data_IF_565710790653
#
_entry.id   IF_565710790653
#
_cell.length_a   1.000
_cell.length_b   1.000
_cell.length_c   1.000
_cell.angle_alpha   90.00
_cell.angle_beta   90.00
_cell.angle_gamma   90.00
#
_symmetry.space_group_name_H-M   'P 1'
#
loop_
_entity.id
_entity.type
_entity.pdbx_description
1 polymer ?
#
# COMPACT_ATOMS: atom_id res chain seq x y z
N UNK A 1 25.39 -17.89 -38.60
CA UNK A 1 24.63 -17.30 -38.06
C UNK A 1 23.91 -16.68 -38.74
N UNK A 2 22.28 -16.57 -39.08
CA UNK A 2 21.53 -15.65 -39.58
C UNK A 2 20.99 -13.97 -38.97
N UNK A 3 21.70 -13.54 -39.32
CA UNK A 3 21.67 -12.12 -38.54
C UNK A 3 19.98 -11.86 -39.05
N UNK A 4 18.86 -12.45 -38.58
CA UNK A 4 17.36 -11.90 -38.42
C UNK A 4 17.48 -9.97 -38.71
N UNK A 5 16.62 -9.60 -39.95
CA UNK A 5 16.90 -8.61 -40.16
C UNK A 5 15.17 -7.97 -40.41
N UNK A 6 15.01 -7.02 -39.63
CA UNK A 6 13.58 -6.59 -40.15
C UNK A 6 13.62 -5.03 -40.78
N UNK A 7 12.73 -5.48 -41.91
CA UNK A 7 12.32 -4.37 -42.92
C UNK A 7 11.14 -3.83 -42.74
N UNK A 8 10.85 -1.96 -42.71
CA UNK A 8 9.93 -1.79 -43.68
C UNK A 8 9.64 -1.10 -44.84
N UNK A 9 8.76 -2.20 -45.64
CA UNK A 9 8.72 -2.10 -46.70
C UNK A 9 7.16 -1.01 -46.69
N UNK A 10 7.04 -0.05 -47.63
CA UNK A 10 5.77 0.63 -47.95
C UNK A 10 5.14 -0.56 -49.01
N UNK A 11 3.83 -0.85 -48.12
CA UNK A 11 2.89 -1.77 -48.72
C UNK A 11 3.02 -1.56 -50.44
N UNK A 12 3.07 -0.50 -50.86
CA UNK A 12 3.13 -0.47 -52.59
C UNK A 12 4.56 0.16 -52.88
N UNK A 13 5.63 0.45 -52.05
CA UNK A 13 7.12 0.70 -52.27
C UNK A 13 7.77 -0.35 -52.51
N UNK A 14 8.70 -0.13 -53.89
CA UNK A 14 9.73 -1.15 -53.81
C UNK A 14 10.91 -0.53 -52.99
N UNK A 15 11.02 0.47 -52.26
CA UNK A 15 11.86 1.18 -51.63
C UNK A 15 12.11 0.86 -50.31
N UNK A 16 12.81 0.16 -49.51
CA UNK A 16 13.00 0.00 -47.98
C UNK A 16 13.28 1.41 -47.51
N UNK A 17 12.30 1.85 -46.54
CA UNK A 17 11.77 3.13 -45.54
C UNK A 17 13.04 3.26 -44.95
N UNK A 18 14.06 2.47 -44.46
CA UNK A 18 15.20 2.82 -43.67
C UNK A 18 16.37 2.63 -44.28
N UNK A 19 17.30 2.16 -45.17
CA UNK A 19 17.83 2.26 -45.99
C UNK A 19 17.72 2.78 -47.46
N UNK A 20 17.03 3.24 -47.80
CA UNK A 20 16.34 3.93 -48.97
C UNK A 20 16.93 3.39 -50.04
N UNK A 21 17.27 2.04 -50.04
CA UNK A 21 17.49 1.00 -51.36
C UNK A 21 15.95 0.89 -52.20
N UNK A 22 16.37 1.21 -53.20
CA UNK A 22 14.77 0.49 -54.41
C UNK A 22 15.09 -0.94 -54.75
N UNK A 23 14.81 -1.78 -55.10
CA UNK A 23 14.40 -3.10 -55.40
C UNK A 23 13.74 -3.07 -57.11
N UNK A 24 13.90 -4.21 -57.92
CA UNK A 24 12.79 -4.14 -58.62
C UNK A 24 11.86 -5.38 -58.38
N UNK A 25 12.07 -5.91 -57.13
CA UNK A 25 10.88 -6.92 -56.49
C UNK A 25 11.46 -7.23 -55.36
N UNK A 26 10.41 -6.82 -54.28
CA UNK A 26 10.40 -6.80 -52.92
C UNK A 26 11.85 -8.02 -52.41
N UNK A 27 12.87 -7.68 -51.98
CA UNK A 27 13.53 -8.47 -51.75
C UNK A 27 13.05 -9.73 -50.89
N UNK A 28 14.28 -10.52 -50.71
CA UNK A 28 14.23 -11.99 -49.76
C UNK A 28 15.04 -10.92 -48.75
N UNK A 29 15.09 -11.41 -47.53
CA UNK A 29 15.04 -11.13 -46.33
C UNK A 29 16.30 -10.74 -46.07
N UNK A 30 16.92 -11.59 -46.97
CA UNK A 30 18.68 -11.43 -46.62
C UNK A 30 19.38 -10.45 -48.04
N UNK A 31 18.79 -10.08 -48.83
CA UNK A 31 19.36 -9.20 -49.64
C UNK A 31 19.27 -7.47 -49.62
N UNK A 32 18.59 -7.22 -48.61
CA UNK A 32 18.56 -5.26 -47.95
C UNK A 32 18.99 -5.41 -46.56
N UNK A 33 20.33 -4.38 -46.32
CA UNK A 33 20.98 -4.65 -45.15
C UNK A 33 19.98 -4.17 -44.05
N UNK A 34 18.97 -4.17 -44.07
CA UNK A 34 17.84 -3.37 -43.27
C UNK A 34 18.20 -3.11 -42.08
N UNK A 35 17.60 -3.40 -40.91
CA UNK A 35 17.76 -3.23 -39.33
C UNK A 35 18.10 -4.32 -38.66
N UNK A 36 19.53 -4.44 -38.11
CA UNK A 36 19.57 -5.98 -37.33
C UNK A 36 19.11 -5.97 -36.49
N UNK A 37 18.34 -7.12 -35.66
CA UNK A 37 17.90 -7.27 -34.45
C UNK A 37 18.85 -7.10 -33.17
N UNK A 38 18.56 -6.40 -32.21
CA UNK A 38 19.23 -5.66 -31.14
C UNK A 38 20.03 -7.13 -30.42
N UNK A 39 21.16 -6.55 -30.51
CA UNK A 39 21.98 -8.02 -29.29
C UNK A 39 21.60 -7.45 -27.74
N UNK A 40 21.07 -7.82 -26.63
CA UNK A 40 20.92 -7.46 -25.29
C UNK A 40 22.04 -7.07 -24.44
N UNK A 41 22.94 -6.59 -24.93
CA UNK A 41 24.46 -6.29 -24.85
C UNK A 41 24.79 -5.11 -24.98
N UNK A 42 24.35 -4.40 -25.69
CA UNK A 42 24.59 -2.71 -26.28
C UNK A 42 23.98 -1.63 -25.26
N UNK A 43 25.50 -1.11 -24.17
CA UNK A 43 24.24 -0.05 -23.30
C UNK A 43 24.48 1.68 -24.37
N UNK A 44 24.45 1.48 -25.07
CA UNK A 44 24.56 2.84 -26.22
C UNK A 44 23.82 2.81 -26.87
N UNK A 45 22.65 2.07 -26.50
CA UNK A 45 21.39 2.06 -27.67
C UNK A 45 19.97 2.02 -27.01
N UNK A 46 19.27 2.39 -27.51
CA UNK A 46 17.60 2.10 -26.66
C UNK A 46 16.58 2.32 -27.67
N UNK A 47 15.57 1.66 -27.29
CA UNK A 47 13.97 2.07 -28.26
C UNK A 47 13.35 3.58 -27.91
N UNK A 48 12.57 3.72 -28.49
CA UNK A 48 12.33 5.20 -28.42
C UNK A 48 11.16 5.21 -27.52
N UNK A 49 10.70 4.10 -26.76
CA UNK A 49 9.99 3.68 -25.56
C UNK A 49 10.89 4.32 -24.73
N UNK A 50 12.04 3.45 -24.16
CA UNK A 50 13.71 3.54 -23.33
C UNK A 50 14.16 5.10 -23.58
N UNK A 51 14.14 5.35 -24.55
CA UNK A 51 14.57 7.13 -24.82
C UNK A 51 13.45 8.31 -23.80
N UNK A 52 12.24 7.40 -23.65
CA UNK A 52 10.90 8.43 -22.69
C UNK A 52 11.71 8.48 -21.18
N UNK A 53 12.36 7.19 -20.66
CA UNK A 53 12.58 6.98 -19.78
C UNK A 53 13.98 7.40 -19.42
N UNK A 54 14.97 7.87 -20.21
CA UNK A 54 16.24 8.53 -20.06
C UNK A 54 16.42 10.45 -20.41
N UNK A 55 14.55 10.63 -20.27
CA UNK A 55 14.64 12.23 -20.46
C UNK A 55 15.59 12.69 -22.01
N UNK A 56 15.17 11.92 -23.17
CA UNK A 56 15.96 12.07 -24.26
C UNK A 56 14.50 11.85 -25.56
N UNK A 57 14.89 12.48 -26.50
CA UNK A 57 14.10 12.33 -27.82
C UNK A 57 15.28 12.29 -29.01
N UNK A 58 14.21 11.59 -29.74
CA UNK A 58 15.47 11.30 -31.36
C UNK A 58 15.65 13.01 -31.67
N UNK A 59 16.57 13.22 -32.52
CA UNK A 59 17.38 14.51 -33.10
C UNK A 59 17.02 14.46 -34.66
N UNK A 60 16.56 15.37 -35.45
CA UNK A 60 16.17 15.03 -36.36
C UNK A 60 16.87 14.63 -37.58
N UNK A 61 16.12 13.36 -38.63
CA UNK A 61 16.67 12.41 -39.13
C UNK A 61 17.77 11.38 -38.10
N UNK A 62 17.31 11.11 -36.82
CA UNK A 62 17.99 9.82 -36.40
C UNK A 62 16.92 9.08 -37.12
N UNK A 63 18.42 7.90 -37.86
CA UNK A 63 18.17 6.61 -37.97
C UNK A 63 18.20 5.23 -37.13
N UNK A 64 17.14 4.61 -37.44
CA UNK A 64 17.09 3.15 -36.60
C UNK A 64 18.45 2.57 -36.43
N UNK A 65 19.44 1.95 -35.36
CA UNK A 65 20.46 1.23 -35.73
C UNK A 65 20.25 -0.24 -35.65
N UNK A 66 19.20 -0.33 -34.74
CA UNK A 66 18.43 -2.16 -34.39
C UNK A 66 16.95 -2.50 -34.46
N UNK A 67 16.05 -3.11 -34.25
CA UNK A 67 15.50 -3.71 -33.88
C UNK A 67 15.36 -4.18 -32.83
N UNK A 68 14.19 -4.46 -31.98
CA UNK A 68 13.95 -5.04 -30.77
C UNK A 68 12.84 -5.90 -31.15
N UNK A 69 13.01 -7.40 -31.10
CA UNK A 69 12.69 -8.18 -31.39
C UNK A 69 11.45 -8.66 -29.46
N UNK A 70 11.14 -7.77 -28.95
CA UNK A 70 10.54 -8.28 -27.54
C UNK A 70 9.08 -8.77 -28.10
N UNK A 71 9.30 -10.33 -28.63
CA UNK A 71 8.31 -11.02 -28.25
C UNK A 71 7.22 -10.97 -26.83
N UNK A 72 7.88 -10.30 -25.66
CA UNK A 72 6.87 -10.82 -24.89
C UNK A 72 5.94 -9.92 -24.39
N UNK A 73 6.16 -8.21 -25.30
CA UNK A 73 5.30 -7.35 -25.05
C UNK A 73 4.22 -7.83 -25.53
N UNK A 74 3.77 -8.52 -26.64
CA UNK A 74 3.03 -8.66 -27.75
C UNK A 74 2.02 -9.43 -27.25
N UNK A 75 1.99 -10.01 -26.03
CA UNK A 75 0.87 -10.51 -24.88
C UNK A 75 -0.82 -9.43 -25.31
N UNK A 76 -0.26 -8.29 -25.38
CA UNK A 76 -1.04 -7.04 -25.21
C UNK A 76 -1.66 -6.53 -26.69
N UNK A 77 -1.80 -8.16 -27.70
CA UNK A 77 -2.80 -7.17 -28.74
C UNK A 77 -2.43 -6.01 -29.91
N UNK A 78 -1.82 -5.30 -29.43
CA UNK A 78 -1.58 -4.39 -30.92
C UNK A 78 -0.07 -4.56 -31.48
N UNK A 79 -0.32 -5.46 -32.36
CA UNK A 79 0.82 -6.02 -33.10
C UNK A 79 2.06 -4.92 -33.97
N UNK A 80 1.72 -3.65 -34.32
CA UNK A 80 2.17 -3.20 -34.99
C UNK A 80 3.26 -1.79 -34.93
N UNK A 81 3.60 -1.76 -33.64
CA UNK A 81 4.66 -1.43 -33.71
C UNK A 81 5.74 -1.74 -33.20
N UNK A 82 6.46 -1.42 -34.32
CA UNK A 82 8.01 -1.90 -34.52
C UNK A 82 9.01 -1.09 -33.49
N UNK A 83 9.95 -1.92 -32.73
CA UNK A 83 10.45 -1.78 -31.28
C UNK A 83 11.75 -1.06 -32.20
N UNK A 84 12.20 0.20 -32.45
CA UNK A 84 13.19 0.66 -33.29
C UNK A 84 13.83 1.28 -32.42
N UNK A 85 15.44 0.91 -32.12
CA UNK A 85 16.61 1.21 -31.49
C UNK A 85 17.34 2.13 -31.73
N UNK A 86 17.69 3.06 -31.40
CA UNK A 86 18.80 3.83 -31.54
C UNK A 86 19.86 4.34 -31.14
N UNK A 87 20.85 4.99 -31.86
CA UNK A 87 22.27 5.30 -30.64
C UNK A 87 21.74 7.02 -29.86
N UNK A 88 22.13 6.51 -28.72
CA UNK A 88 21.91 7.33 -27.57
C UNK A 88 22.82 8.88 -28.19
N UNK A 89 24.01 8.85 -29.12
CA UNK A 89 24.75 9.99 -29.78
C UNK A 89 23.66 10.46 -30.78
N UNK A 90 22.30 10.06 -31.55
CA UNK A 90 21.81 11.01 -32.12
C UNK A 90 20.42 11.23 -31.55
N UNK A 91 20.39 11.50 -29.74
CA UNK A 91 19.03 11.59 -28.68
C UNK A 91 19.66 13.02 -28.29
N UNK A 92 18.63 14.11 -27.99
CA UNK A 92 18.65 15.23 -27.39
C UNK A 92 18.10 15.07 -26.04
N UNK A 93 18.43 15.91 -24.88
CA UNK A 93 18.17 15.63 -23.75
C UNK A 93 16.80 17.03 -23.93
N UNK A 94 15.61 16.15 -23.52
CA UNK A 94 13.99 16.97 -23.29
C UNK A 94 14.72 18.33 -22.07
N UNK A 95 14.69 17.88 -21.14
CA UNK A 95 14.16 18.54 -19.92
C UNK A 95 15.86 18.77 -19.22
N UNK A 96 16.32 19.55 -19.62
CA UNK A 96 17.95 20.00 -19.19
C UNK A 96 18.35 20.37 -18.00
N UNK A 97 17.19 20.59 -16.76
CA UNK A 97 16.89 20.63 -15.65
C UNK A 97 16.80 19.77 -14.45
N UNK A 98 17.06 18.45 -15.45
CA UNK A 98 16.73 17.15 -14.71
C UNK A 98 17.71 16.79 -14.30
N UNK A 99 18.27 15.57 -13.44
CA UNK A 99 19.30 14.73 -13.03
C UNK A 99 19.57 13.87 -14.30
N UNK A 100 20.53 13.46 -14.17
CA UNK A 100 20.78 11.99 -15.05
C UNK A 100 19.68 11.29 -15.24
N UNK A 101 19.20 10.78 -16.00
CA UNK A 101 17.91 9.58 -15.94
C UNK A 101 18.55 8.49 -16.09
N UNK A 102 18.19 7.68 -15.56
CA UNK A 102 18.52 5.72 -15.66
C UNK A 102 17.08 5.02 -15.50
N UNK A 103 17.29 4.22 -16.46
CA UNK A 103 16.19 3.28 -16.90
C UNK A 103 16.18 2.47 -15.96
N UNK A 104 17.08 2.10 -14.51
CA UNK A 104 16.79 1.00 -13.01
C UNK A 104 17.70 1.69 -12.35
N UNK A 105 17.53 1.56 -11.22
CA UNK A 105 18.31 2.00 -9.73
C UNK A 105 19.82 0.99 -9.92
N UNK A 106 19.60 -0.08 -10.52
CA UNK A 106 20.89 -0.95 -10.51
C UNK A 106 21.84 -0.22 -11.42
N UNK A 107 21.19 0.84 -12.74
CA UNK A 107 22.43 1.40 -13.41
C UNK A 107 22.68 3.01 -12.99
N UNK A 108 22.21 3.31 -11.69
CA UNK A 108 23.16 4.11 -11.12
C UNK A 108 24.21 3.79 -10.19
N UNK A 109 25.19 4.52 -10.62
CA UNK A 109 26.50 3.97 -10.07
C UNK A 109 26.77 4.08 -8.17
N UNK A 110 26.97 2.50 -8.36
CA UNK A 110 27.23 2.32 -6.60
C UNK A 110 27.68 3.38 -5.85
N UNK A 111 28.65 3.55 -5.73
CA UNK A 111 29.57 4.57 -5.46
C UNK A 111 28.53 6.00 -4.75
N UNK A 112 28.00 6.45 -5.54
CA UNK A 112 26.55 7.58 -5.18
C UNK A 112 25.79 7.15 -4.03
N UNK A 113 26.04 5.69 -3.76
CA UNK A 113 24.97 5.27 -2.45
C UNK A 113 23.20 5.83 -2.62
N UNK A 114 23.06 5.58 -4.06
CA UNK A 114 21.30 6.23 -4.19
C UNK A 114 20.08 5.85 -3.29
N UNK A 115 19.89 7.13 -2.93
CA UNK A 115 18.47 6.65 -2.10
C UNK A 115 17.02 7.33 -2.24
N UNK A 116 16.10 6.54 -2.52
CA UNK A 116 15.02 6.99 -3.48
C UNK A 116 14.43 8.06 -2.69
N UNK A 117 13.84 9.02 -3.27
CA UNK A 117 12.49 9.97 -2.12
C UNK A 117 11.86 9.05 -1.65
N UNK A 118 10.69 8.07 -2.57
CA UNK A 118 9.76 7.51 -1.45
C UNK A 118 10.61 6.57 0.01
N UNK A 119 11.99 5.83 -0.77
CA UNK A 119 12.68 5.35 0.52
C UNK A 119 12.82 6.18 2.31
N UNK A 120 13.56 7.52 1.53
CA UNK A 120 14.03 8.58 2.06
C UNK A 120 12.91 9.04 3.47
N UNK A 121 11.63 9.06 2.31
CA UNK A 121 10.27 9.02 3.45
C UNK A 121 9.60 8.12 4.28
N UNK A 122 10.30 7.05 3.68
CA UNK A 122 9.40 5.74 4.53
C UNK A 122 10.43 5.37 5.75
N UNK A 123 11.96 6.16 5.83
CA UNK A 123 13.21 5.95 6.60
C UNK A 123 12.78 7.36 7.61
N UNK A 124 12.29 8.75 7.28
CA UNK A 124 12.31 10.04 8.37
C UNK A 124 13.72 10.57 7.76
N UNK A 125 13.92 10.67 6.40
CA UNK A 125 15.07 11.04 6.12
C UNK A 125 14.04 12.42 5.23
N UNK A 126 15.50 13.65 5.22
CA UNK A 126 14.83 14.56 3.78
C UNK A 126 16.51 15.10 3.37
N UNK A 127 16.44 15.42 2.20
CA UNK A 127 17.72 16.13 1.74
C UNK A 127 17.76 17.44 2.96
N UNK A 128 19.33 16.85 3.04
CA UNK A 128 20.24 18.25 3.74
C UNK A 128 19.93 19.75 2.90
N UNK A 129 20.15 20.83 3.71
CA UNK A 129 19.81 22.05 2.88
C UNK A 129 20.66 21.93 1.81
N UNK A 130 20.37 22.37 0.55
CA UNK A 130 21.44 22.38 -0.73
C UNK A 130 21.43 20.85 -1.44
N UNK A 131 21.02 20.07 -1.07
CA UNK A 131 21.69 18.51 -1.38
C UNK A 131 21.10 18.57 -2.81
N UNK A 132 21.37 18.55 -4.02
CA UNK A 132 20.59 18.04 -5.09
C UNK A 132 20.42 16.84 -5.58
N UNK A 133 19.06 16.13 -6.56
CA UNK A 133 19.24 14.63 -6.59
C UNK A 133 20.24 14.51 -7.69
N UNK A 134 20.74 13.35 -7.80
CA UNK A 134 22.13 12.89 -8.26
C UNK A 134 21.44 12.08 -9.48
N UNK A 135 20.68 11.68 -9.64
CA UNK A 135 19.39 10.56 -10.48
C UNK A 135 18.13 10.99 -10.38
N UNK A 136 17.48 10.09 -11.53
CA UNK A 136 16.06 10.40 -11.59
C UNK A 136 15.80 8.75 -12.13
N UNK A 137 14.52 8.26 -12.29
CA UNK A 137 14.12 7.35 -12.78
C UNK A 137 13.09 7.50 -12.85
N UNK A 138 12.16 6.87 -14.04
CA UNK A 138 10.86 7.24 -14.85
C UNK A 138 10.05 6.15 -13.72
N UNK A 139 8.83 6.01 -13.02
CA UNK A 139 8.07 5.34 -12.49
C UNK A 139 6.92 5.55 -12.42
N UNK A 140 6.03 4.66 -12.53
CA UNK A 140 4.49 4.18 -12.71
C UNK A 140 3.73 4.48 -11.17
N UNK A 141 2.86 5.02 -11.01
CA UNK A 141 1.93 5.58 -10.16
C UNK A 141 0.57 5.21 -10.56
N UNK A 142 -0.07 4.51 -9.44
CA UNK A 142 -1.66 4.54 -10.01
C UNK A 142 -2.16 5.62 -8.87
N UNK A 143 -3.19 6.41 -9.60
CA UNK A 143 -4.19 7.23 -9.11
C UNK A 143 -4.88 6.61 -7.93
N UNK A 144 -5.30 6.74 -6.37
CA UNK A 144 -6.20 5.91 -5.52
C UNK A 144 -7.75 6.00 -5.81
N UNK A 145 -8.00 7.78 -6.05
CA UNK A 145 -9.16 7.79 -6.63
C UNK A 145 -9.94 7.15 -8.17
N UNK A 146 -9.20 7.77 -9.09
CA UNK A 146 -9.63 7.47 -10.58
C UNK A 146 -8.82 5.86 -10.40
N UNK A 147 -7.70 5.22 -10.19
CA UNK A 147 -6.92 4.05 -10.56
C UNK A 147 -6.80 4.40 -11.58
N UNK A 148 -6.19 5.33 -12.85
CA UNK A 148 -5.63 5.32 -13.32
C UNK A 148 -3.91 5.27 -13.11
N UNK A 149 -3.62 4.64 -14.25
CA UNK A 149 -1.76 4.99 -13.94
C UNK A 149 -0.98 5.94 -14.76
N UNK A 150 -0.18 6.82 -14.22
CA UNK A 150 0.38 8.05 -14.27
C UNK A 150 2.01 7.80 -14.24
N UNK A 151 2.74 8.28 -15.11
CA UNK A 151 4.10 8.48 -14.81
C UNK A 151 4.69 9.56 -14.02
N UNK A 152 5.47 9.17 -13.82
CA UNK A 152 6.56 10.24 -12.66
C UNK A 152 8.00 9.86 -12.36
N UNK A 153 8.77 11.05 -11.90
CA UNK A 153 9.66 10.92 -11.87
C UNK A 153 10.35 10.90 -10.81
N UNK A 154 10.67 9.70 -10.00
CA UNK A 154 11.47 9.35 -8.66
C UNK A 154 12.61 9.95 -8.84
N UNK A 155 12.95 11.50 -7.48
CA UNK A 155 14.66 11.30 -7.82
C UNK A 155 15.30 10.06 -6.65
N UNK A 156 16.38 10.82 -7.17
CA UNK A 156 17.59 9.68 -6.22
C UNK A 156 18.57 10.74 -5.50
N UNK A 157 18.86 10.63 -4.48
CA UNK A 157 19.96 11.68 -3.79
C UNK A 157 21.03 10.53 -2.99
N UNK A 158 22.31 11.38 -2.81
CA UNK A 158 23.35 10.56 -1.94
C UNK A 158 22.92 10.27 -0.43
N UNK A 159 22.83 9.02 0.19
CA UNK A 159 22.44 8.87 1.45
C UNK A 159 23.43 9.43 2.41
N UNK A 160 24.81 10.10 1.70
CA UNK A 160 25.38 10.96 2.72
C UNK A 160 24.95 12.49 2.77
N UNK A 161 24.48 12.81 1.61
CA UNK A 161 23.54 13.98 1.53
C UNK A 161 22.01 14.00 1.91
N UNK A 162 21.65 13.10 3.08
CA UNK A 162 20.24 13.10 3.48
C UNK A 162 20.68 13.22 5.13
N UNK A 163 19.76 13.62 5.73
CA UNK A 163 19.49 14.30 7.01
C UNK A 163 17.97 13.45 8.02
N UNK A 164 17.87 13.12 9.14
CA UNK A 164 16.87 12.98 9.85
C UNK A 164 15.65 14.32 9.48
N UNK A 165 14.49 14.21 8.71
CA UNK A 165 13.49 14.80 8.08
C UNK A 165 12.16 15.20 8.90
N UNK A 166 11.71 16.32 9.21
CA UNK A 166 10.67 16.61 9.91
C UNK A 166 9.27 16.12 9.75
N UNK A 167 8.97 15.64 8.64
CA UNK A 167 7.86 15.22 7.90
C UNK A 167 7.22 13.66 8.42
N UNK A 168 8.41 12.56 9.07
CA UNK A 168 8.02 11.69 9.36
C UNK A 168 8.42 11.94 11.07
N UNK A 169 8.58 13.37 11.71
CA UNK A 169 8.12 13.82 12.66
C UNK A 169 7.14 14.13 13.35
N UNK A 170 5.64 13.71 12.81
CA UNK A 170 4.69 13.69 12.93
C UNK A 170 4.01 12.20 13.10
N UNK A 171 3.11 12.06 13.58
CA UNK A 171 2.28 10.88 14.55
C UNK A 171 1.02 11.22 14.36
N UNK A 172 0.25 10.32 13.99
CA UNK A 172 -1.07 10.52 14.09
C UNK A 172 -1.90 10.14 15.61
N UNK A 173 -3.15 10.97 15.99
CA UNK A 173 -3.77 10.44 16.98
C UNK A 173 -4.45 9.14 17.15
N UNK A 174 -4.41 8.31 15.83
CA UNK A 174 -4.95 6.98 15.63
C UNK A 174 -3.23 5.79 16.51
N UNK A 175 -2.76 6.70 15.61
CA UNK A 175 -1.15 5.48 15.72
C UNK A 175 -0.36 5.94 17.29
N UNK A 176 -0.59 7.37 18.09
CA UNK A 176 -0.18 7.55 19.34
C UNK A 176 -1.06 6.45 20.40
N UNK A 177 -2.46 6.20 19.99
CA UNK A 177 -3.19 5.43 21.13
C UNK A 177 -2.44 3.57 20.69
N UNK A 178 -2.06 3.77 19.55
CA UNK A 178 -1.67 2.33 19.55
C UNK A 178 -0.47 1.88 19.66
N UNK A 179 0.40 2.81 19.14
CA UNK A 179 1.80 2.42 19.70
C UNK A 179 2.71 2.96 20.65
N UNK A 180 2.34 3.58 21.31
CA UNK A 180 2.20 4.48 22.63
C UNK A 180 1.55 4.30 23.67
N UNK A 181 0.48 3.73 23.14
CA UNK A 181 -0.61 3.16 23.80
C UNK A 181 -1.00 4.52 24.73
N UNK A 182 -1.49 5.64 24.46
CA UNK A 182 -1.83 6.89 25.33
C UNK A 182 -3.22 6.56 25.18
N UNK A 183 -4.33 7.20 26.30
CA UNK A 183 -5.47 7.10 26.08
C UNK A 183 -5.89 8.81 26.12
N UNK A 184 -7.10 8.90 25.88
CA UNK A 184 -7.45 10.52 25.49
C UNK A 184 -7.20 11.78 26.67
N UNK A 185 -7.01 10.98 27.91
CA UNK A 185 -6.76 11.51 28.99
C UNK A 185 -5.02 12.08 29.29
N UNK A 186 -4.01 11.22 28.71
CA UNK A 186 -2.55 11.21 28.44
C UNK A 186 -2.38 12.22 27.23
N UNK A 187 -3.19 12.44 26.25
CA UNK A 187 -3.26 13.08 24.97
C UNK A 187 -3.69 14.46 25.14
N UNK A 188 -4.46 14.76 26.11
CA UNK A 188 -5.17 15.88 26.71
C UNK A 188 -4.49 16.65 27.41
N UNK A 189 -3.14 15.90 28.37
CA UNK A 189 -2.37 16.57 28.72
C UNK A 189 -1.08 16.84 27.92
N UNK A 190 -0.91 16.14 26.81
CA UNK A 190 0.10 16.27 26.10
C UNK A 190 -0.46 17.68 25.24
N UNK A 191 -1.46 18.05 25.12
CA UNK A 191 -2.27 19.04 24.75
C UNK A 191 -2.55 18.92 23.31
N UNK A 192 -2.42 20.67 22.28
CA UNK A 192 -3.10 20.31 21.23
C UNK A 192 -2.30 20.10 20.33
N UNK A 193 -2.58 19.00 18.56
CA UNK A 193 -2.16 19.05 18.24
C UNK A 193 -0.84 19.88 17.40
N UNK A 194 0.21 19.51 16.57
CA UNK A 194 1.11 20.32 16.11
C UNK A 194 0.73 20.77 14.59
N UNK A 195 -0.40 19.41 13.75
CA UNK A 195 -0.32 20.21 12.72
C UNK A 195 -1.89 19.57 12.54
N UNK A 196 -2.62 20.21 11.74
CA UNK A 196 -4.12 19.50 11.41
C UNK A 196 -3.48 19.33 9.76
N UNK A 197 -4.31 18.27 9.23
CA UNK A 197 -4.08 18.10 7.85
C UNK A 197 -5.65 17.04 7.56
N UNK A 198 -6.20 17.69 5.96
CA UNK A 198 -6.82 16.84 5.54
C UNK A 198 -7.06 15.62 5.55
N UNK A 199 -7.89 14.51 6.01
CA UNK A 199 -8.42 13.21 5.90
C UNK A 199 -7.87 12.27 4.17
N UNK A 200 -7.25 11.96 4.49
CA UNK A 200 -6.41 11.71 2.73
C UNK A 200 -7.72 10.54 2.09
N UNK A 201 -8.22 9.50 3.26
CA UNK A 201 -9.44 8.78 3.04
C UNK A 201 -10.65 9.41 2.73
N UNK A 202 -11.42 10.21 3.73
CA UNK A 202 -12.46 10.56 3.60
C UNK A 202 -12.52 12.40 3.64
N UNK A 203 -12.45 12.91 2.57
CA UNK A 203 -12.71 14.99 2.61
C UNK A 203 -13.65 15.33 3.17
N UNK A 204 -14.64 15.17 3.91
CA UNK A 204 -15.68 15.31 4.59
C UNK A 204 -15.44 14.77 6.15
N UNK A 205 -14.75 14.40 6.66
CA UNK A 205 -14.28 13.76 7.55
C UNK A 205 -13.59 15.06 8.51
N UNK A 206 -13.44 14.78 9.66
CA UNK A 206 -12.51 15.19 10.82
C UNK A 206 -11.27 15.34 9.82
N UNK A 207 -10.77 16.68 10.09
CA UNK A 207 -8.90 16.59 10.22
C UNK A 207 -8.14 16.03 10.67
N UNK A 208 -7.10 15.18 10.20
CA UNK A 208 -6.49 14.35 10.46
C UNK A 208 -5.12 15.04 11.85
N UNK A 209 -5.19 14.85 13.37
CA UNK A 209 -4.15 15.25 13.67
C UNK A 209 -3.54 14.99 14.06
N UNK A 210 -1.81 15.50 13.91
CA UNK A 210 -0.69 15.40 13.76
C UNK A 210 0.19 15.73 14.96
N UNK A 211 1.28 15.01 15.55
CA UNK A 211 1.65 15.37 16.96
C UNK A 211 3.22 15.15 16.64
N UNK A 212 3.80 16.23 16.65
CA UNK A 212 5.40 16.22 16.73
C UNK A 212 5.88 14.57 17.50
N UNK A 213 6.52 13.54 16.94
CA UNK A 213 7.15 12.67 17.36
C UNK A 213 8.24 13.20 18.70
N UNK A 214 8.98 14.06 18.48
CA UNK A 214 10.14 14.24 19.13
C UNK A 214 9.05 14.84 20.13
N UNK A 215 8.23 16.10 20.49
CA UNK A 215 7.30 16.60 21.32
C UNK A 215 7.14 15.54 22.26
N UNK A 216 6.12 14.61 21.40
CA UNK A 216 5.56 13.13 22.46
C UNK A 216 6.55 12.51 23.15
N UNK A 217 7.55 12.31 22.55
CA UNK A 217 9.05 11.77 23.23
C UNK A 217 9.29 12.23 24.34
N UNK A 218 9.34 13.65 23.85
CA UNK A 218 10.34 14.51 25.32
C UNK A 218 9.06 14.65 26.54
N UNK A 219 7.65 14.66 26.41
CA UNK A 219 6.87 14.59 26.95
C UNK A 219 6.56 13.04 28.02
N UNK A 220 6.68 11.83 27.54
CA UNK A 220 6.51 10.89 27.95
C UNK A 220 8.21 11.01 28.79
N UNK A 221 9.27 11.10 27.82
CA UNK A 221 10.48 11.03 29.19
C UNK A 221 10.43 11.86 30.39
N UNK A 222 9.63 12.88 30.14
CA UNK A 222 9.86 14.07 31.46
C UNK A 222 8.35 13.24 32.23
N UNK A 223 7.88 12.58 31.96
CA UNK A 223 6.56 12.03 32.62
C UNK A 223 7.10 10.43 33.00
N UNK A 224 7.91 9.89 32.67
CA UNK A 224 7.71 8.59 32.67
C UNK A 224 7.57 7.59 33.87
N UNK A 225 8.05 8.15 35.49
CA UNK A 225 7.28 7.24 36.04
C UNK A 225 5.89 7.04 36.38
N UNK A 226 4.79 8.32 35.94
CA UNK A 226 3.92 8.26 36.04
C UNK A 226 3.09 7.35 35.05
N UNK A 227 3.79 7.49 33.78
CA UNK A 227 3.41 6.81 32.81
C UNK A 227 3.42 5.20 32.74
N UNK A 228 4.50 4.88 33.64
CA UNK A 228 5.23 4.06 33.77
C UNK A 228 4.08 3.09 34.87
N UNK A 229 3.76 3.96 35.87
CA UNK A 229 2.80 3.34 36.49
C UNK A 229 1.26 3.48 35.94
N UNK A 230 0.34 4.25 35.65
CA UNK A 230 -0.80 4.29 34.35
C UNK A 230 -0.65 2.85 33.77
N UNK A 231 0.57 2.62 33.05
CA UNK A 231 0.72 1.17 31.85
C UNK A 231 0.47 -0.15 32.77
N UNK A 232 0.86 -0.54 33.77
CA UNK A 232 0.60 -1.13 34.91
C UNK A 232 -0.93 -1.37 35.32
N UNK A 233 -1.31 0.09 35.49
CA UNK A 233 -2.72 -0.30 35.92
C UNK A 233 -3.70 -0.61 34.52
N UNK A 234 -2.91 -0.16 33.62
CA UNK A 234 -4.35 -0.49 32.00
C UNK A 234 -4.16 -2.22 31.81
N UNK A 235 -3.00 -2.42 31.96
CA UNK A 235 -3.01 -3.69 31.75
C UNK A 235 -3.85 -4.40 32.74
N UNK A 236 -3.65 -4.52 33.54
CA UNK A 236 -4.85 -4.55 34.70
C UNK A 236 -6.34 -4.64 34.64
N UNK A 237 -6.74 -3.46 34.48
CA UNK A 237 -8.10 -2.64 33.25
C UNK A 237 -8.33 -4.15 32.16
N UNK A 238 -7.29 -3.85 31.29
CA UNK A 238 -7.61 -4.61 30.23
C UNK A 238 -7.67 -6.18 30.31
N UNK A 239 -6.85 -7.02 31.24
CA UNK A 239 -6.99 -8.08 32.07
C UNK A 239 -8.74 -8.38 32.52
N UNK A 240 -8.99 -7.28 33.44
CA UNK A 240 -10.58 -7.56 34.06
C UNK A 240 -11.22 -6.86 33.10
N UNK A 241 -11.34 -6.41 31.88
CA UNK A 241 -12.14 -6.11 31.29
C UNK A 241 -12.54 -7.48 30.37
N UNK A 242 -11.32 -7.82 29.44
CA UNK A 242 -11.69 -9.07 28.91
C UNK A 242 -12.20 -10.19 30.04
N UNK A 243 -12.28 -10.60 31.04
CA UNK A 243 -12.79 -11.45 32.43
C UNK A 243 -13.90 -10.99 32.10
N UNK A 244 -14.75 -9.69 31.90
CA UNK A 244 -15.91 -9.31 32.46
C UNK A 244 -17.01 -9.60 30.52
N UNK A 245 -15.98 -9.16 29.92
CA UNK A 245 -16.22 -9.46 28.36
C UNK A 245 -16.99 -11.06 27.91
N UNK A 246 -16.02 -12.07 28.64
CA UNK A 246 -16.15 -12.92 28.49
C UNK A 246 -17.10 -13.78 29.00
N UNK A 247 -17.39 -13.44 30.73
CA UNK A 247 -18.16 -13.39 31.23
C UNK A 247 -19.42 -13.26 30.82
N UNK A 248 -19.83 -12.06 30.19
CA UNK A 248 -20.86 -11.65 29.11
C UNK A 248 -21.27 -12.43 28.58
N UNK A 249 -20.25 -12.71 27.61
CA UNK A 249 -20.55 -13.43 26.32
C UNK A 249 -20.84 -15.00 26.57
N UNK A 250 -20.56 -15.76 27.55
CA UNK A 250 -20.90 -16.77 28.28
C UNK A 250 -22.27 -16.78 29.16
N UNK A 251 -22.82 -15.93 29.67
CA UNK A 251 -23.54 -15.56 29.94
C UNK A 251 -24.94 -15.00 29.12
N UNK A 252 -24.59 -14.81 27.30
CA UNK A 252 -25.46 -14.67 26.45
C UNK A 252 -26.12 -15.93 26.03
N UNK A 253 -24.75 -16.76 25.51
CA UNK A 253 -24.65 -18.14 25.08
C UNK A 253 -25.57 -19.36 26.10
N UNK A 254 -25.28 -18.89 27.90
CA UNK A 254 -26.44 -19.80 28.06
C UNK A 254 -27.99 -19.65 27.51
N UNK A 255 -28.01 -18.24 27.80
CA UNK A 255 -29.51 -17.94 27.53
C UNK A 255 -30.07 -17.93 26.32
N UNK A 256 -29.19 -18.05 24.84
CA UNK A 256 -29.39 -18.49 24.14
C UNK A 256 -30.00 -20.00 23.55
N UNK A 257 -29.00 -20.63 24.48
CA UNK A 257 -29.30 -22.19 24.61
C UNK A 257 -30.40 -22.36 25.67
N UNK A 258 -30.39 -21.63 26.49
CA UNK A 258 -32.04 -21.66 27.31
C UNK A 258 -33.49 -21.15 26.38
N UNK A 259 -32.91 -20.32 25.65
CA UNK A 259 -33.94 -20.24 24.80
C UNK A 259 -34.31 -21.14 23.69
N UNK A 260 -33.53 -21.59 23.02
CA UNK A 260 -33.30 -22.63 22.11
C UNK A 260 -34.55 -24.02 23.42
N UNK A 261 -33.78 -24.31 24.43
CA UNK A 261 -34.43 -25.36 24.78
C UNK A 261 -35.86 -25.41 25.64
N UNK A 262 -36.09 -24.14 25.89
CA UNK A 262 -37.71 -23.86 26.20
C UNK A 262 -38.27 -23.05 25.03
N UNK A 263 -37.81 -22.85 23.68
CA UNK A 263 -38.52 -23.31 21.92
C UNK A 263 -39.07 -24.41 21.91
N UNK A 264 -38.03 -25.53 22.40
CA UNK A 264 -38.47 -27.03 21.89
C UNK A 264 -39.53 -27.52 23.05
N UNK A 265 -39.64 -27.30 23.90
CA UNK A 265 -40.33 -27.99 25.10
C UNK A 265 -41.90 -27.42 24.51
N UNK A 266 -42.76 -28.88 24.88
CA UNK A 266 -43.80 -28.96 24.57
C UNK A 266 -44.92 -28.13 25.66
N UNK A 267 -44.27 -28.07 26.34
CA UNK A 267 -45.50 -26.79 27.71
C UNK A 267 -45.08 -25.24 27.10
N UNK A 268 -44.51 -24.86 26.41
CA UNK A 268 -44.06 -23.17 25.44
C UNK A 268 -45.50 -23.17 24.83
N UNK A 269 -45.93 -21.74 25.56
CA UNK A 269 -46.98 -21.61 24.47
C UNK A 269 -47.31 -19.87 24.06
N UNK A 270 -47.24 -19.81 22.64
CA UNK A 270 -47.40 -18.38 21.99
C UNK A 270 -48.45 -17.29 22.83
N UNK A 271 -48.16 -16.09 23.51
CA UNK A 271 -49.09 -15.20 23.64
C UNK A 271 -49.20 -14.15 22.98
N UNK A 272 -50.03 -13.05 22.87
CA UNK A 272 -49.62 -11.76 22.30
C UNK A 272 -48.85 -11.07 22.74
N UNK A 273 -48.05 -10.97 23.37
CA UNK A 273 -46.76 -10.20 24.22
C UNK A 273 -45.80 -11.29 24.35
N UNK A 274 -45.55 -12.41 23.61
CA UNK A 274 -44.18 -13.06 23.25
C UNK A 274 -44.71 -14.63 23.99
N UNK A 275 -43.07 -15.43 23.73
CA UNK A 275 -43.08 -17.00 24.23
C UNK A 275 -43.20 -16.91 25.55
N UNK A 276 -44.68 -18.12 25.81
CA UNK A 276 -44.43 -18.07 27.68
C UNK A 276 -44.41 -19.85 27.99
N UNK A 277 -43.01 -19.89 29.12
CA UNK A 277 -42.75 -21.11 29.33
C UNK A 277 -43.25 -20.78 30.81
N UNK A 278 -43.88 -22.21 30.91
CA UNK A 278 -44.42 -22.14 32.25
C UNK A 278 -43.06 -22.36 33.38
N UNK A 279 -41.97 -22.79 32.54
CA UNK A 279 -40.59 -23.01 33.84
C UNK A 279 -39.75 -21.48 33.51
N UNK A 280 -40.14 -20.56 34.21
CA UNK A 280 -39.23 -19.13 34.20
C UNK A 280 -38.09 -19.20 35.54
N UNK A 281 -37.23 -18.16 35.53
CA UNK A 281 -35.83 -18.22 35.71
C UNK A 281 -35.75 -17.49 37.26
N UNK A 282 -34.64 -18.26 38.15
CA UNK A 282 -34.31 -18.06 39.51
C UNK A 282 -35.99 -18.18 40.32
N UNK A 283 -35.49 -19.77 41.11
CA UNK A 283 -36.81 -19.90 41.59
C UNK A 283 -37.81 -18.88 42.52
N UNK A 284 -38.81 -20.02 42.46
CA UNK A 284 -40.31 -19.35 42.75
C UNK A 284 -40.03 -18.86 44.81
N UNK A 285 -40.96 -17.54 44.40
CA UNK A 285 -41.32 -16.82 45.95
C UNK A 285 -41.48 -17.89 47.02
N UNK A 286 -40.71 -17.76 48.26
CA UNK A 286 -41.40 -18.36 49.60
C UNK A 286 -42.91 -18.28 49.37
N UNK A 287 -43.82 -19.14 49.84
CA UNK A 287 -44.98 -19.29 50.46
C UNK A 287 -45.62 -19.78 49.67
N UNK A 288 -45.29 -20.08 48.13
CA UNK A 288 -46.31 -20.84 46.96
C UNK A 288 -46.68 -21.77 47.12
N UNK A 289 -47.93 -22.37 46.65
CA UNK A 289 -48.37 -23.79 46.92
C UNK A 289 -47.40 -24.71 46.50
N UNK A 290 -47.05 -25.80 46.60
CA UNK A 290 -46.50 -27.11 45.72
C UNK A 290 -47.13 -27.33 44.86
N UNK A 291 -48.38 -27.30 43.93
CA UNK A 291 -49.13 -28.05 43.03
C UNK A 291 -49.05 -27.00 42.11
N UNK A 292 -48.39 -25.98 42.29
CA UNK A 292 -48.16 -24.67 40.96
C UNK A 292 -46.31 -24.86 40.83
N UNK A 293 -45.97 -26.12 41.40
CA UNK A 293 -44.38 -25.76 40.81
C UNK A 293 -44.60 -26.19 39.58
N UNK A 294 -43.04 -25.80 38.67
CA UNK A 294 -42.86 -26.75 37.72
C UNK A 294 -42.42 -27.87 38.30
N UNK A 295 -42.93 -29.29 37.58
CA UNK A 295 -42.32 -31.02 38.33
C UNK A 295 -40.75 -30.86 37.75
N UNK A 296 -40.34 -29.93 37.29
CA UNK A 296 -38.68 -30.26 37.05
C UNK A 296 -38.18 -29.80 38.16
N UNK A 297 -38.22 -28.90 39.68
CA UNK A 297 -37.51 -28.15 39.98
C UNK A 297 -37.25 -28.80 41.54
N UNK A 298 -38.29 -29.85 41.49
CA UNK A 298 -38.13 -30.04 42.85
C UNK A 298 -37.39 -31.83 43.03
N UNK A 299 -35.46 -31.48 42.56
CA UNK A 299 -34.63 -32.61 42.59
C UNK A 299 -33.63 -31.82 43.05
N UNK A 300 -33.29 -30.93 43.22
CA UNK A 300 -32.00 -30.25 43.88
C UNK A 300 -31.50 -29.64 44.79
N UNK A 301 -32.64 -29.57 45.70
CA UNK A 301 -32.47 -29.46 47.52
C UNK A 301 -31.78 -30.02 48.11
N UNK A 302 -31.62 -31.36 47.72
CA UNK A 302 -30.53 -32.43 48.92
C UNK A 302 -29.47 -33.02 48.70
N UNK A 303 -28.82 -32.40 48.50
CA UNK A 303 -27.38 -32.50 48.42
C UNK A 303 -26.58 -31.22 49.10
N UNK A 304 -26.64 -31.74 50.44
CA UNK A 304 -25.35 -30.91 51.18
C UNK A 304 -25.13 -29.55 51.60
N UNK A 305 -25.79 -28.67 52.63
CA UNK A 305 -25.02 -28.76 54.41
C UNK A 305 -24.04 -29.69 54.53
N UNK A 306 -22.90 -29.41 54.61
CA UNK A 306 -21.58 -30.01 55.23
C UNK A 306 -19.98 -28.72 54.74
#
# INVERSE_FOLDING_TARGET
MSKFIHHDYDKNSKTCRLCGREFKAKPRVDNCPGVPIRNSQQTKEATHIELGNLNRKLKNGAMPVAYDDWKDYSRSKKRDESLYVYNLSETEIIDPTLPPAYYQLSNIPKEQKPISENTMRAKGLEPKENAKPIAVTREWGKDHKSGEFYQYWEYYYNKDDTQPGDSLNYITKGRLKSEYHLSDGWLKRLGKPDVYMENPHFSRSASMKLYKISRVRGFLKTNAEDYAQWLVRREKFVIHSKRFAEKHKIARERRSHQNELCLKCRSSTFLENGIFCAVHPIGLPEGVPEDNYCPDYSAFEDSEAQ
#
